data_IF_761807880229
#
_entry.id   IF_761807880229
#
_cell.length_a   1.000
_cell.length_b   1.000
_cell.length_c   1.000
_cell.angle_alpha   90.00
_cell.angle_beta   90.00
_cell.angle_gamma   90.00
#
_symmetry.space_group_name_H-M   'P 1'
#
loop_
_entity.id
_entity.type
_entity.pdbx_description
1 polymer ?
#
# COMPACT_ATOMS: atom_id res chain seq x y z
N UNK A 1 -15.91 -10.56 -21.92
CA UNK A 1 -15.46 -9.94 -23.17
C UNK A 1 -14.95 -8.37 -23.10
N UNK A 2 -13.63 -7.84 -22.31
CA UNK A 2 -12.41 -7.81 -23.83
C UNK A 2 -12.91 -6.93 -24.44
N UNK A 3 -12.62 -5.62 -24.66
CA UNK A 3 -11.13 -5.56 -24.45
C UNK A 3 -10.95 -3.98 -24.31
N UNK A 4 -9.43 -3.63 -24.02
CA UNK A 4 -8.44 -3.01 -24.68
C UNK A 4 -8.70 -0.98 -24.20
N UNK A 5 -8.38 -0.56 -23.71
CA UNK A 5 -6.40 -0.31 -23.72
C UNK A 5 -6.05 1.01 -23.82
N UNK A 6 -5.44 2.02 -23.30
CA UNK A 6 -4.81 3.54 -23.51
C UNK A 6 -5.08 3.66 -24.64
N UNK A 7 -5.05 5.39 -24.43
CA UNK A 7 -4.07 6.20 -25.04
C UNK A 7 -3.82 7.48 -24.09
N UNK A 8 -1.98 7.48 -24.23
CA UNK A 8 -1.47 8.58 -23.24
C UNK A 8 -1.42 9.61 -24.60
N UNK A 9 -1.25 10.62 -24.03
CA UNK A 9 -0.79 11.61 -24.55
C UNK A 9 -1.88 12.14 -25.83
N UNK A 10 -1.83 13.63 -26.53
CA UNK A 10 -0.86 15.11 -26.01
C UNK A 10 -0.89 16.39 -25.49
N UNK A 11 0.05 16.94 -25.19
CA UNK A 11 0.19 18.47 -25.09
C UNK A 11 0.04 19.23 -27.10
N UNK A 12 -1.46 18.78 -27.36
CA UNK A 12 -1.43 20.15 -28.63
C UNK A 12 -2.91 20.09 -28.63
N UNK A 13 -2.97 22.04 -28.56
CA UNK A 13 -4.17 22.75 -29.08
C UNK A 13 -5.00 22.07 -30.27
N UNK A 14 -6.98 21.92 -29.95
CA UNK A 14 -7.82 22.29 -30.36
C UNK A 14 -9.01 22.07 -29.62
N UNK A 15 -9.81 23.04 -29.94
CA UNK A 15 -11.10 23.47 -29.51
C UNK A 15 -12.03 22.13 -29.82
N UNK A 16 -12.53 21.88 -28.54
CA UNK A 16 -13.71 21.11 -28.49
C UNK A 16 -14.60 21.48 -27.09
N UNK A 17 -15.70 21.87 -27.00
CA UNK A 17 -16.28 21.60 -25.78
C UNK A 17 -17.15 20.57 -25.15
N UNK A 18 -15.65 19.85 -24.07
CA UNK A 18 -15.96 18.43 -23.58
C UNK A 18 -16.95 18.78 -21.96
N UNK A 19 -17.81 18.11 -21.96
CA UNK A 19 -18.93 18.24 -20.56
C UNK A 19 -18.00 17.01 -19.83
N UNK A 20 -17.89 17.52 -18.48
CA UNK A 20 -16.96 16.14 -17.57
C UNK A 20 -18.22 16.11 -16.34
N UNK A 21 -19.20 15.46 -15.99
CA UNK A 21 -19.95 14.87 -15.12
C UNK A 21 -19.07 13.82 -14.11
N UNK A 22 -19.24 14.29 -12.90
CA UNK A 22 -18.49 13.63 -11.85
C UNK A 22 -19.59 13.24 -10.97
N UNK A 23 -19.61 11.77 -10.87
CA UNK A 23 -20.26 11.35 -9.76
C UNK A 23 -19.99 11.09 -8.39
N UNK A 24 -20.78 12.01 -7.39
CA UNK A 24 -20.80 11.98 -6.04
C UNK A 24 -21.01 10.80 -5.25
N UNK A 25 -20.57 10.23 -4.22
CA UNK A 25 -21.53 9.56 -3.64
C UNK A 25 -22.88 10.03 -2.79
N UNK A 26 -23.29 10.91 -2.90
CA UNK A 26 -24.61 11.63 -1.99
C UNK A 26 -25.26 12.45 -3.22
N UNK A 27 -26.63 12.79 -3.61
CA UNK A 27 -27.93 12.84 -4.10
C UNK A 27 -27.69 13.52 -4.95
N UNK A 28 -26.69 14.88 -5.20
CA UNK A 28 -26.86 16.48 -5.37
C UNK A 28 -25.64 15.98 -7.03
N UNK A 29 -25.89 15.66 -8.22
CA UNK A 29 -25.40 15.69 -9.80
C UNK A 29 -25.22 17.41 -9.76
N UNK A 30 -23.69 17.54 -10.13
CA UNK A 30 -23.10 18.67 -10.75
C UNK A 30 -23.43 18.40 -12.38
N UNK A 31 -23.16 19.70 -13.02
CA UNK A 31 -23.04 19.88 -14.10
C UNK A 31 -22.50 21.10 -14.60
N UNK A 32 -20.94 21.02 -14.91
CA UNK A 32 -20.20 22.02 -15.59
C UNK A 32 -20.05 22.26 -16.91
N UNK A 33 -20.74 23.34 -17.68
CA UNK A 33 -20.32 23.50 -19.08
C UNK A 33 -19.29 24.91 -19.18
N UNK A 34 -18.58 24.81 -19.98
CA UNK A 34 -17.44 25.64 -20.64
C UNK A 34 -16.06 25.68 -19.57
N UNK A 35 -15.12 25.64 -20.61
CA UNK A 35 -13.85 25.64 -19.97
C UNK A 35 -13.12 26.92 -21.20
N UNK A 36 -13.37 27.88 -21.09
CA UNK A 36 -11.74 28.53 -21.40
C UNK A 36 -11.03 28.80 -20.08
N UNK A 37 -9.48 28.73 -20.15
CA UNK A 37 -8.32 28.02 -19.53
C UNK A 37 -8.15 29.21 -18.10
N UNK A 38 -9.57 29.93 -18.07
CA UNK A 38 -9.64 30.67 -16.79
C UNK A 38 -10.36 31.08 -16.00
N UNK A 39 -11.79 30.65 -16.10
CA UNK A 39 -13.26 30.91 -15.99
C UNK A 39 -14.09 29.93 -15.87
N UNK A 40 -14.89 29.06 -14.88
CA UNK A 40 -15.68 27.81 -15.10
C UNK A 40 -17.16 28.84 -14.58
N UNK A 41 -18.01 28.74 -15.17
CA UNK A 41 -19.65 29.36 -15.56
C UNK A 41 -20.37 28.37 -14.82
N UNK A 42 -21.35 28.58 -13.95
CA UNK A 42 -21.96 27.48 -13.10
C UNK A 42 -23.90 28.21 -13.18
N UNK A 43 -24.28 27.39 -13.99
CA UNK A 43 -25.79 27.34 -14.57
C UNK A 43 -26.79 26.87 -13.88
N UNK A 44 -26.48 25.64 -12.83
CA UNK A 44 -27.54 24.74 -12.32
C UNK A 44 -27.28 24.80 -10.58
N UNK A 45 -27.57 25.42 -10.14
CA UNK A 45 -27.24 25.35 -8.35
C UNK A 45 -28.54 25.70 -7.49
N UNK A 46 -28.69 24.43 -6.31
CA UNK A 46 -29.74 24.74 -5.64
C UNK A 46 -29.95 26.57 -5.17
N UNK A 47 -30.43 27.72 -4.67
CA UNK A 47 -30.43 28.82 -4.58
C UNK A 47 -29.64 29.21 -3.13
N UNK A 48 -28.89 28.32 -2.04
CA UNK A 48 -28.91 28.24 -1.08
C UNK A 48 -26.88 28.35 -1.45
N UNK A 49 -26.98 27.28 -2.27
CA UNK A 49 -24.95 27.04 -2.52
C UNK A 49 -25.14 28.12 -4.03
N UNK A 50 -25.61 28.51 -4.61
CA UNK A 50 -25.78 29.93 -5.61
C UNK A 50 -25.19 31.32 -4.95
N UNK A 51 -25.67 31.20 -3.54
CA UNK A 51 -24.95 32.49 -2.54
C UNK A 51 -24.23 32.19 -2.36
N UNK A 52 -23.65 30.94 -1.85
CA UNK A 52 -22.32 30.65 -0.88
C UNK A 52 -21.06 30.85 -2.16
N UNK A 53 -21.33 30.58 -3.89
CA UNK A 53 -20.39 30.38 -4.95
C UNK A 53 -20.35 31.86 -4.97
N UNK A 54 -21.25 32.64 -5.44
CA UNK A 54 -21.07 34.16 -5.35
C UNK A 54 -20.35 35.36 -4.06
N UNK A 55 -20.05 34.11 -3.10
CA UNK A 55 -19.40 34.67 -1.96
C UNK A 55 -17.98 34.88 -2.61
N UNK A 56 -17.50 33.47 -2.74
CA UNK A 56 -16.38 33.38 -3.72
C UNK A 56 -15.94 33.94 -4.86
N UNK A 57 -16.73 34.58 -5.63
CA UNK A 57 -16.83 35.57 -6.79
C UNK A 57 -15.82 36.51 -6.69
N UNK A 58 -14.91 37.06 -6.37
CA UNK A 58 -13.82 38.09 -6.41
C UNK A 58 -14.41 39.41 -6.97
N UNK A 59 -14.31 38.92 -8.14
CA UNK A 59 -14.74 40.12 -9.36
C UNK A 59 -16.11 40.55 -9.81
N UNK A 60 -16.97 39.56 -9.74
CA UNK A 60 -18.25 39.33 -9.51
C UNK A 60 -19.31 39.72 -10.72
N UNK A 61 -18.51 38.92 -11.80
CA UNK A 61 -18.70 38.66 -13.58
C UNK A 61 -19.66 37.49 -13.46
N UNK A 62 -19.91 36.27 -12.22
CA UNK A 62 -20.54 35.49 -12.24
C UNK A 62 -19.95 34.61 -12.85
N UNK A 63 -18.43 34.12 -13.25
CA UNK A 63 -17.93 33.51 -13.53
C UNK A 63 -16.71 33.17 -12.30
N UNK A 64 -16.73 32.01 -11.52
CA UNK A 64 -15.35 31.51 -10.82
C UNK A 64 -14.01 31.19 -11.27
N UNK A 65 -13.25 32.18 -11.18
CA UNK A 65 -11.47 31.78 -11.41
C UNK A 65 -11.18 30.34 -11.02
N UNK A 66 -10.30 29.64 -11.60
CA UNK A 66 -9.84 28.17 -11.17
C UNK A 66 -9.62 28.57 -9.38
N UNK A 67 -8.93 29.71 -9.07
CA UNK A 67 -7.99 30.05 -8.45
C UNK A 67 -9.63 30.24 -6.92
N UNK A 68 -10.62 30.71 -7.34
CA UNK A 68 -11.75 31.22 -6.84
C UNK A 68 -12.52 29.75 -6.71
N UNK A 69 -12.62 28.64 -7.82
CA UNK A 69 -13.06 27.60 -7.72
C UNK A 69 -12.96 26.88 -6.32
N UNK A 70 -11.57 26.37 -6.58
CA UNK A 70 -10.09 25.54 -5.68
C UNK A 70 -10.97 26.37 -3.90
N UNK A 71 -10.60 27.64 -3.72
CA UNK A 71 -11.40 28.09 -2.52
C UNK A 71 -12.72 28.08 -1.88
N UNK A 72 -13.48 28.06 -3.02
CA UNK A 72 -14.75 27.57 -2.72
C UNK A 72 -15.33 26.42 -2.57
N UNK A 73 -14.67 25.33 -3.01
CA UNK A 73 -14.47 23.87 -3.33
C UNK A 73 -13.53 23.32 -1.78
N UNK A 74 -12.60 23.81 -1.25
CA UNK A 74 -12.34 23.82 0.18
C UNK A 74 -12.95 24.30 1.31
N UNK A 75 -14.00 25.03 1.08
CA UNK A 75 -14.61 25.98 1.98
C UNK A 75 -15.85 25.21 2.57
N UNK A 76 -16.27 24.43 1.17
CA UNK A 76 -17.72 23.50 1.17
C UNK A 76 -16.90 21.97 2.02
N UNK A 77 -15.75 21.55 1.55
CA UNK A 77 -15.45 20.37 2.31
C UNK A 77 -15.41 21.00 3.81
N UNK A 78 -14.39 22.20 4.01
CA UNK A 78 -14.72 22.64 5.41
C UNK A 78 -16.22 22.28 6.21
N UNK A 79 -17.20 23.22 5.55
CA UNK A 79 -18.29 22.87 5.89
C UNK A 79 -19.12 21.57 6.12
N UNK A 80 -18.78 20.69 5.33
CA UNK A 80 -19.02 18.98 5.20
C UNK A 80 -18.57 18.52 6.60
N UNK A 81 -17.48 19.34 6.75
CA UNK A 81 -16.58 18.83 8.49
C UNK A 81 -17.12 19.69 9.74
N UNK A 82 -17.72 20.50 9.15
CA UNK A 82 -18.35 21.41 10.42
C UNK A 82 -19.55 20.94 10.91
N UNK A 83 -20.72 20.70 9.68
CA UNK A 83 -22.02 19.98 10.25
C UNK A 83 -22.01 18.56 10.43
N UNK A 84 -20.74 17.94 10.51
CA UNK A 84 -20.22 16.47 11.29
C UNK A 84 -20.18 16.90 13.02
N UNK A 85 -18.89 17.75 12.97
CA UNK A 85 -19.29 18.24 14.32
C UNK A 85 -20.23 19.19 14.90
N UNK A 86 -20.97 19.54 14.51
CA UNK A 86 -22.39 20.48 15.01
C UNK A 86 -23.06 19.19 15.40
N UNK A 87 -23.44 18.45 14.70
CA UNK A 87 -24.51 17.51 15.02
C UNK A 87 -23.74 16.63 16.42
N UNK A 88 -22.74 16.81 16.77
CA UNK A 88 -22.04 16.53 18.19
C UNK A 88 -21.69 17.20 18.86
N UNK A 89 -22.06 18.63 18.84
CA UNK A 89 -21.35 19.71 20.26
C UNK A 89 -22.74 20.84 20.32
N UNK A 90 -23.67 20.07 20.87
CA UNK A 90 -24.80 21.16 21.17
C UNK A 90 -23.85 21.84 22.51
N UNK A 91 -24.58 23.19 23.03
CA UNK A 91 -24.50 24.14 24.01
C UNK A 91 -22.72 24.39 24.39
N UNK A 92 -22.05 25.38 24.14
CA UNK A 92 -21.84 26.63 25.33
C UNK A 92 -20.85 27.70 24.29
N UNK A 93 -21.31 28.66 24.66
CA UNK A 93 -21.11 30.17 24.97
C UNK A 93 -19.52 30.52 23.53
N UNK A 94 -20.12 31.35 22.83
CA UNK A 94 -19.53 32.96 21.87
C UNK A 94 -18.65 33.93 22.98
N UNK A 95 -17.96 34.49 22.57
CA UNK A 95 -16.67 34.79 21.71
C UNK A 95 -15.80 35.61 22.48
N UNK A 96 -14.08 34.85 21.59
CA UNK A 96 -13.08 36.31 22.09
C UNK A 96 -12.30 36.12 20.81
N UNK A 97 -12.02 37.07 19.97
CA UNK A 97 -11.76 37.35 18.81
C UNK A 97 -9.64 37.74 18.71
N UNK A 98 -9.22 38.04 18.22
CA UNK A 98 -8.22 36.90 16.94
C UNK A 98 -6.98 37.02 16.66
N UNK A 99 -6.18 36.71 16.62
CA UNK A 99 -4.54 36.34 15.68
C UNK A 99 -3.69 35.41 15.44
N UNK A 100 -2.77 35.29 14.45
CA UNK A 100 -2.60 35.71 13.33
C UNK A 100 -2.07 34.83 12.42
N UNK A 101 -2.31 35.08 11.27
CA UNK A 101 -1.53 34.43 10.38
C UNK A 101 -0.27 33.83 9.96
N UNK A 102 -0.17 32.39 9.53
CA UNK A 102 0.69 32.14 8.81
C UNK A 102 0.80 30.19 9.18
N UNK A 103 0.16 30.00 8.43
CA UNK A 103 -0.35 28.49 7.79
C UNK A 103 0.68 28.33 6.48
N UNK A 104 2.38 28.52 6.06
CA UNK A 104 3.07 28.31 5.10
C UNK A 104 2.74 26.91 4.52
N UNK A 105 1.99 26.36 3.34
CA UNK A 105 1.91 25.39 2.91
C UNK A 105 2.96 24.67 2.95
N UNK A 106 3.10 23.96 3.84
CA UNK A 106 4.23 22.52 3.90
C UNK A 106 3.94 21.83 3.10
N UNK A 107 5.07 21.89 2.04
CA UNK A 107 4.76 21.08 0.36
C UNK A 107 5.47 19.26 1.23
N UNK A 108 4.47 18.37 0.80
CA UNK A 108 4.38 17.55 1.42
C UNK A 108 6.03 17.08 1.13
N UNK A 109 6.59 16.17 2.35
CA UNK A 109 7.45 16.00 1.82
C UNK A 109 8.06 14.57 0.99
N UNK A 110 8.79 14.55 -0.24
CA UNK A 110 8.93 13.33 -0.96
C UNK A 110 9.23 11.88 -0.24
N UNK A 111 8.88 11.36 -0.11
CA UNK A 111 9.08 9.89 0.08
C UNK A 111 10.35 9.14 0.36
N UNK A 112 11.16 9.35 1.40
CA UNK A 112 12.64 9.21 1.35
C UNK A 112 13.24 7.31 0.96
N UNK A 113 14.13 7.36 1.07
CA UNK A 113 14.23 6.03 0.52
C UNK A 113 14.80 5.22 2.10
N UNK A 114 15.03 4.07 2.12
CA UNK A 114 15.54 3.31 2.99
C UNK A 114 16.70 4.09 3.76
N UNK A 115 17.60 3.94 2.85
CA UNK A 115 19.29 4.45 3.05
C UNK A 115 19.02 6.03 3.42
N UNK A 116 18.34 6.87 2.76
CA UNK A 116 18.26 7.93 2.70
C UNK A 116 17.52 8.13 4.38
N UNK A 117 16.88 7.64 5.26
CA UNK A 117 16.24 7.48 6.12
C UNK A 117 17.57 6.86 7.22
N UNK A 118 17.91 6.09 6.89
CA UNK A 118 19.10 5.64 7.61
C UNK A 118 20.23 6.99 7.48
N UNK A 119 20.61 7.27 6.70
CA UNK A 119 21.55 8.29 6.64
C UNK A 119 20.89 9.79 7.75
N UNK A 120 19.98 9.96 6.85
CA UNK A 120 19.45 11.04 8.11
C UNK A 120 19.34 11.00 9.51
N UNK A 121 18.77 9.41 9.95
CA UNK A 121 18.97 9.00 11.10
C UNK A 121 20.01 9.23 11.67
N UNK A 122 21.25 8.79 11.60
CA UNK A 122 22.45 8.76 11.96
C UNK A 122 23.18 10.07 12.09
N UNK A 123 23.04 10.73 11.15
CA UNK A 123 23.40 12.03 10.77
C UNK A 123 22.13 13.32 12.03
N UNK A 124 21.06 13.13 12.51
CA UNK A 124 20.81 13.47 13.14
C UNK A 124 20.90 13.23 14.81
N UNK A 125 21.42 12.22 14.74
CA UNK A 125 21.76 11.55 16.33
C UNK A 125 23.58 11.84 16.51
N UNK A 126 24.51 11.93 15.58
CA UNK A 126 25.63 12.99 15.60
C UNK A 126 25.22 14.12 16.52
N UNK A 127 24.59 14.60 15.35
CA UNK A 127 24.32 16.00 15.55
C UNK A 127 23.58 16.18 16.92
N UNK A 128 23.49 15.40 17.80
CA UNK A 128 22.55 15.90 19.32
C UNK A 128 24.03 15.40 19.63
N UNK A 129 24.80 14.95 19.51
CA UNK A 129 26.05 14.75 20.28
C UNK A 129 25.96 13.04 21.19
N UNK A 130 25.72 12.09 20.28
CA UNK A 130 25.20 11.05 20.80
C UNK A 130 26.78 10.61 20.02
N UNK A 131 27.46 9.04 20.76
CA UNK A 131 28.20 8.48 20.11
C UNK A 131 27.61 7.77 18.62
N UNK A 132 28.82 7.28 17.87
CA UNK A 132 28.28 6.98 16.80
C UNK A 132 27.61 5.50 17.64
N UNK A 133 28.04 4.30 18.34
CA UNK A 133 27.11 3.38 18.90
C UNK A 133 25.95 3.51 19.31
N UNK A 134 26.00 4.83 20.02
CA UNK A 134 24.43 5.38 20.80
C UNK A 134 23.08 5.55 19.72
N UNK A 135 23.77 6.00 18.57
CA UNK A 135 23.49 6.82 17.48
C UNK A 135 22.10 5.18 16.63
N UNK A 136 23.52 4.36 16.43
CA UNK A 136 23.44 3.16 15.97
C UNK A 136 21.88 2.16 16.81
N UNK A 137 22.25 2.27 17.77
CA UNK A 137 21.20 1.49 18.63
C UNK A 137 19.85 2.50 19.55
N UNK A 138 19.80 3.74 19.13
CA UNK A 138 18.74 4.33 19.00
C UNK A 138 17.93 4.45 17.50
N UNK A 139 18.74 4.29 16.43
CA UNK A 139 17.97 4.07 15.31
C UNK A 139 17.44 2.21 15.04
N UNK A 140 18.08 1.30 15.65
CA UNK A 140 17.68 -0.19 15.54
C UNK A 140 16.73 0.05 16.36
N UNK A 141 16.47 0.50 18.01
CA UNK A 141 15.48 0.67 18.80
C UNK A 141 14.34 0.72 18.11
N UNK A 142 14.41 2.23 16.88
CA UNK A 142 13.20 3.24 16.88
C UNK A 142 12.87 1.87 15.44
N UNK A 143 13.09 1.05 15.19
CA UNK A 143 12.85 0.34 13.70
C UNK A 143 12.79 -0.95 14.53
N UNK A 144 13.12 -1.73 15.25
CA UNK A 144 12.67 -2.84 15.95
C UNK A 144 11.10 -2.27 16.89
N UNK A 145 11.18 -1.28 17.22
CA UNK A 145 9.92 -0.57 18.05
C UNK A 145 8.51 -0.68 16.61
N UNK A 146 7.62 -0.92 16.29
CA UNK A 146 7.00 -1.27 15.37
C UNK A 146 5.59 -0.38 15.60
N UNK A 147 5.63 0.69 16.36
CA UNK A 147 5.01 1.86 16.53
C UNK A 147 4.85 2.62 15.47
N UNK A 148 3.46 2.57 14.87
CA UNK A 148 2.71 3.05 13.59
C UNK A 148 2.55 2.47 12.85
N UNK A 149 2.56 0.96 12.79
CA UNK A 149 1.29 0.04 11.92
C UNK A 149 0.54 -0.01 12.53
N UNK A 150 -0.92 0.73 12.17
CA UNK A 150 -1.91 0.22 13.09
C UNK A 150 -2.01 -0.93 13.48
N UNK A 151 -2.80 -2.22 14.54
CA UNK A 151 -2.69 -3.87 14.43
C UNK A 151 -4.27 -3.91 12.94
N UNK A 152 -3.32 -4.83 11.99
CA UNK A 152 -4.64 -5.21 11.21
C UNK A 152 -5.75 -5.65 12.15
N UNK A 153 -6.51 -5.69 11.33
CA UNK A 153 -8.12 -5.88 11.55
C UNK A 153 -7.95 -7.79 11.91
N UNK A 154 -9.02 -8.48 12.79
CA UNK A 154 -8.82 -9.67 13.31
C UNK A 154 -9.44 -10.13 11.81
N UNK A 155 -10.45 -9.69 11.01
CA UNK A 155 -10.56 -10.44 9.60
C UNK A 155 -9.60 -10.53 8.68
N UNK A 156 -8.53 -9.61 8.78
CA UNK A 156 -7.58 -9.39 7.44
C UNK A 156 -6.45 -10.91 8.28
N UNK A 157 -6.44 -10.72 9.49
CA UNK A 157 -5.69 -11.78 9.94
C UNK A 157 -6.15 -12.93 9.52
N UNK A 158 -7.31 -13.38 9.89
CA UNK A 158 -8.20 -14.78 9.63
C UNK A 158 -8.25 -15.18 8.09
N UNK A 159 -8.39 -14.24 7.16
CA UNK A 159 -8.32 -14.47 5.63
C UNK A 159 -7.28 -13.98 5.20
N UNK A 160 -5.96 -13.61 5.64
CA UNK A 160 -4.44 -13.94 5.21
C UNK A 160 -4.19 -15.79 5.68
N UNK A 161 -4.74 -15.85 6.93
CA UNK A 161 -4.23 -17.26 7.39
C UNK A 161 -4.66 -18.62 6.66
N UNK A 162 -6.21 -18.41 6.54
CA UNK A 162 -6.98 -19.23 5.46
C UNK A 162 -6.17 -19.06 4.27
N UNK A 163 -5.81 -17.97 3.53
CA UNK A 163 -5.46 -18.11 2.43
C UNK A 163 -4.05 -18.78 2.20
N UNK A 164 -3.29 -18.51 3.20
CA UNK A 164 -1.87 -19.21 3.12
C UNK A 164 -2.01 -20.69 3.15
N UNK A 165 -2.91 -20.99 4.60
CA UNK A 165 -2.84 -22.67 4.54
C UNK A 165 -3.81 -23.38 3.51
N UNK A 166 -4.79 -22.20 2.87
CA UNK A 166 -5.31 -23.15 2.10
C UNK A 166 -4.63 -22.93 0.38
N UNK A 167 -3.56 -22.65 0.15
CA UNK A 167 -2.42 -22.07 -0.90
C UNK A 167 -1.64 -23.60 -0.39
N UNK A 168 -1.14 -23.41 0.61
CA UNK A 168 -0.03 -24.11 0.77
C UNK A 168 -0.46 -25.61 0.81
N UNK A 169 -1.69 -26.22 1.24
CA UNK A 169 -2.15 -27.64 1.00
C UNK A 169 -2.31 -27.55 0.15
N UNK A 170 -2.89 -26.79 -0.99
CA UNK A 170 -3.44 -26.94 -2.10
C UNK A 170 -2.17 -26.85 -3.29
N UNK A 171 -1.08 -26.71 -2.79
CA UNK A 171 -0.27 -26.94 -3.71
C UNK A 171 1.03 -28.69 -3.18
N UNK A 172 0.66 -28.82 -1.77
CA UNK A 172 1.50 -30.16 -1.19
C UNK A 172 0.57 -31.29 -1.94
N UNK A 173 -0.91 -30.95 -1.83
CA UNK A 173 -1.81 -32.11 -2.54
C UNK A 173 -1.60 -32.15 -4.11
N UNK A 174 -1.75 -31.10 -4.90
CA UNK A 174 -1.10 -31.58 -5.75
C UNK A 174 0.26 -32.17 -6.26
N UNK A 175 1.15 -31.54 -5.42
CA UNK A 175 2.35 -32.33 -5.20
C UNK A 175 2.47 -33.71 -5.28
N UNK A 176 1.60 -34.37 -4.70
CA UNK A 176 1.36 -36.06 -4.47
C UNK A 176 0.53 -36.50 -5.68
N UNK A 177 -0.17 -35.72 -6.35
CA UNK A 177 -1.24 -36.08 -7.14
C UNK A 177 -0.52 -36.39 -8.90
N UNK A 178 -0.06 -34.87 -8.86
CA UNK A 178 1.07 -34.62 -10.52
C UNK A 178 2.20 -35.82 -10.42
N UNK A 179 2.26 -36.22 -10.01
CA UNK A 179 3.20 -37.52 -9.89
C UNK A 179 2.84 -38.55 -10.59
N UNK A 180 1.76 -38.64 -10.51
CA UNK A 180 0.65 -39.60 -11.31
C UNK A 180 0.16 -39.19 -12.94
N UNK A 181 0.51 -37.77 -13.27
CA UNK A 181 -0.27 -37.16 -14.49
C UNK A 181 0.93 -37.91 -15.38
N UNK A 182 -0.23 -37.82 -16.45
CA UNK A 182 0.79 -38.64 -17.88
C UNK A 182 1.97 -37.54 -18.59
N UNK A 183 1.46 -36.26 -18.66
CA UNK A 183 2.02 -34.99 -19.26
C UNK A 183 3.35 -35.16 -18.58
N UNK A 184 3.40 -34.42 -17.14
CA UNK A 184 4.20 -33.80 -16.24
C UNK A 184 4.99 -34.97 -15.08
N UNK A 185 3.99 -35.97 -14.49
CA UNK A 185 4.40 -36.70 -13.67
C UNK A 185 5.97 -37.43 -13.87
N UNK A 186 6.40 -37.54 -15.00
CA UNK A 186 8.11 -37.61 -15.20
C UNK A 186 8.87 -36.85 -14.52
N UNK A 187 8.62 -35.53 -14.81
CA UNK A 187 9.31 -34.37 -13.95
C UNK A 187 9.59 -34.37 -12.52
N UNK A 188 8.44 -34.79 -11.73
CA UNK A 188 8.05 -34.83 -10.32
C UNK A 188 8.51 -36.25 -9.78
N UNK A 189 8.65 -37.00 -10.64
CA UNK A 189 9.26 -38.65 -9.70
C UNK A 189 10.45 -38.35 -9.99
N UNK A 190 10.96 -37.16 -10.89
CA UNK A 190 12.88 -37.06 -11.29
C UNK A 190 12.98 -36.04 -9.98
N UNK A 191 12.25 -35.48 -9.13
CA UNK A 191 12.59 -34.40 -7.51
C UNK A 191 12.04 -32.85 -7.73
N UNK A 192 11.48 -32.66 -9.03
CA UNK A 192 10.78 -31.80 -9.24
C UNK A 192 9.48 -31.45 -7.52
N UNK A 193 10.10 -30.32 -7.39
CA UNK A 193 8.83 -30.77 -6.05
C UNK A 193 8.27 -29.29 -6.26
N UNK A 194 6.41 -28.97 -6.27
CA UNK A 194 5.55 -28.19 -6.64
C UNK A 194 5.91 -26.78 -5.36
N UNK A 195 6.38 -27.53 -4.34
CA UNK A 195 6.65 -27.02 -2.67
C UNK A 195 7.90 -25.44 -2.88
N UNK A 196 7.74 -25.09 -4.45
CA UNK A 196 9.25 -24.13 -4.41
C UNK A 196 9.17 -22.87 -3.57
N UNK A 197 10.38 -22.22 -3.02
CA UNK A 197 10.70 -20.76 -2.36
C UNK A 197 10.02 -20.33 -2.05
N UNK A 198 9.70 -19.83 -3.76
CA UNK A 198 9.34 -18.58 -4.58
C UNK A 198 7.79 -18.85 -4.90
N UNK A 199 6.97 -19.96 -4.94
CA UNK A 199 5.39 -19.86 -4.77
C UNK A 199 4.97 -19.31 -2.97
N UNK A 200 6.06 -20.18 -2.09
CA UNK A 200 5.97 -19.59 -0.86
C UNK A 200 5.93 -18.12 -0.39
N UNK A 201 6.67 -17.67 -0.66
CA UNK A 201 7.39 -16.00 -0.97
C UNK A 201 6.21 -15.41 -1.69
N UNK A 202 5.73 -15.88 -2.96
CA UNK A 202 4.09 -15.39 -3.97
C UNK A 202 2.94 -15.32 -2.30
N UNK A 203 2.90 -16.87 -1.81
CA UNK A 203 1.48 -16.82 -1.05
C UNK A 203 1.59 -15.51 0.12
N UNK A 204 2.79 -15.46 0.88
CA UNK A 204 3.53 -14.28 1.61
C UNK A 204 3.08 -13.18 1.13
N UNK A 205 2.65 -12.27 -0.34
CA UNK A 205 2.90 -11.52 -0.81
C UNK A 205 1.09 -11.19 -1.18
N UNK A 206 0.88 -11.99 -1.62
CA UNK A 206 -0.91 -12.13 -2.44
C UNK A 206 -1.66 -12.25 -1.33
N UNK A 207 -1.32 -12.97 0.29
CA UNK A 207 -2.18 -13.15 1.52
C UNK A 207 -2.08 -11.82 2.56
N UNK A 208 -0.59 -11.61 2.24
CA UNK A 208 -0.37 -10.51 3.63
C UNK A 208 -0.25 -9.29 3.18
N UNK A 209 -0.06 -8.96 1.69
CA UNK A 209 0.38 -7.49 1.16
C UNK A 209 -0.18 -7.21 0.00
N UNK A 210 -1.90 -7.69 -0.33
CA UNK A 210 -2.03 -7.66 -1.89
C UNK A 210 -2.40 -6.33 -2.58
N UNK A 211 -1.71 -4.87 -1.57
CA UNK A 211 -1.92 -4.13 -1.71
C UNK A 211 -0.40 -3.66 -2.79
N UNK A 212 0.55 -4.61 -2.50
CA UNK A 212 1.87 -4.53 -3.03
C UNK A 212 2.45 -4.23 -4.24
N UNK A 213 3.20 -3.24 -4.86
CA UNK A 213 3.18 -2.98 -6.25
C UNK A 213 3.28 -4.59 -7.00
N UNK A 214 4.89 -5.63 -6.14
CA UNK A 214 5.05 -6.73 -6.37
C UNK A 214 3.55 -7.70 -6.85
N UNK A 215 2.69 -7.62 -7.07
CA UNK A 215 1.35 -8.35 -6.55
C UNK A 215 0.45 -8.36 -7.76
N UNK A 216 0.69 -6.97 -8.17
CA UNK A 216 0.39 -6.31 -9.77
C UNK A 216 0.15 -7.98 -10.65
N UNK A 217 -0.79 -7.81 -11.32
CA UNK A 217 -0.94 -9.03 -12.63
C UNK A 217 0.09 -9.14 -13.33
N UNK A 218 0.44 -7.99 -13.92
CA UNK A 218 1.79 -7.42 -14.92
C UNK A 218 3.14 -8.36 -14.49
N UNK A 219 3.33 -7.80 -13.11
CA UNK A 219 4.78 -7.52 -12.68
C UNK A 219 4.88 -8.98 -11.96
N UNK A 220 3.83 -9.77 -11.49
CA UNK A 220 3.84 -11.47 -11.27
C UNK A 220 4.07 -12.45 -12.27
N UNK A 221 3.08 -11.75 -13.92
CA UNK A 221 3.35 -12.90 -15.29
C UNK A 221 4.67 -12.28 -16.03
N UNK A 222 5.25 -10.94 -15.54
CA UNK A 222 6.28 -10.78 -16.61
C UNK A 222 7.32 -11.05 -15.98
N UNK A 223 6.78 -11.17 -14.34
CA UNK A 223 8.83 -11.28 -13.38
C UNK A 223 8.49 -13.05 -13.60
N UNK A 224 7.79 -13.69 -13.80
CA UNK A 224 7.87 -14.87 -13.93
C UNK A 224 8.68 -15.55 -15.10
N UNK A 225 8.19 -14.76 -16.15
CA UNK A 225 8.80 -15.21 -17.51
C UNK A 225 10.09 -14.29 -17.57
N UNK A 226 10.39 -13.35 -17.44
CA UNK A 226 11.53 -12.56 -17.18
C UNK A 226 12.75 -13.57 -16.47
N UNK A 227 11.98 -13.70 -15.25
CA UNK A 227 13.14 -14.86 -14.18
C UNK A 227 13.58 -16.28 -15.21
N UNK A 228 12.65 -16.81 -15.41
CA UNK A 228 12.58 -18.11 -16.33
C UNK A 228 13.49 -18.57 -17.96
N UNK A 229 13.13 -17.22 -18.38
CA UNK A 229 13.71 -16.68 -19.72
C UNK A 229 15.39 -16.58 -19.55
N UNK A 230 15.77 -15.71 -18.60
CA UNK A 230 16.63 -15.53 -18.18
C UNK A 230 18.10 -16.32 -17.22
N UNK A 231 17.46 -17.19 -16.91
CA UNK A 231 17.65 -18.54 -15.86
C UNK A 231 18.58 -19.50 -17.26
N UNK A 232 17.43 -19.53 -18.02
CA UNK A 232 17.41 -20.83 -18.81
C UNK A 232 18.30 -20.40 -19.73
N UNK A 233 18.40 -19.32 -20.31
CA UNK A 233 19.30 -18.79 -21.56
C UNK A 233 20.68 -18.89 -20.97
N UNK A 234 21.10 -18.39 -19.53
CA UNK A 234 22.17 -18.31 -19.21
C UNK A 234 22.55 -19.98 -18.90
N UNK A 235 21.77 -20.78 -19.00
CA UNK A 235 21.82 -21.69 -18.29
C UNK A 235 22.74 -22.83 -19.79
N UNK A 236 21.80 -22.33 -20.45
CA UNK A 236 22.49 -22.74 -22.39
C UNK A 236 23.80 -22.38 -23.06
N UNK A 237 23.65 -21.07 -21.87
CA UNK A 237 25.29 -20.56 -23.23
C UNK A 237 26.51 -20.85 -21.86
N UNK A 238 26.30 -20.91 -20.58
CA UNK A 238 27.73 -20.75 -19.76
C UNK A 238 27.37 -22.36 -18.70
N UNK A 239 26.21 -22.96 -18.93
CA UNK A 239 26.02 -24.38 -17.65
C UNK A 239 25.70 -23.99 -16.52
N UNK A 240 25.44 -25.16 -15.44
CA UNK A 240 25.08 -24.77 -14.07
C UNK A 240 26.68 -24.53 -13.19
N UNK A 241 26.52 -23.12 -13.07
CA UNK A 241 27.86 -22.81 -12.62
C UNK A 241 27.27 -21.32 -11.33
N UNK A 242 28.54 -21.27 -10.28
CA UNK A 242 28.27 -19.80 -10.11
C UNK A 242 28.23 -18.59 -10.57
N UNK A 243 29.24 -18.50 -11.71
CA UNK A 243 28.61 -17.84 -13.11
C UNK A 243 27.43 -17.33 -13.30
N UNK A 244 26.71 -18.32 -14.07
CA UNK A 244 25.49 -18.62 -14.53
C UNK A 244 24.60 -18.28 -13.74
N UNK A 245 24.44 -18.60 -12.36
CA UNK A 245 23.47 -17.96 -11.55
C UNK A 245 23.54 -16.40 -11.32
N UNK A 246 24.87 -15.54 -11.15
CA UNK A 246 25.14 -14.37 -10.51
C UNK A 246 24.54 -13.53 -11.78
N UNK A 247 25.33 -13.73 -13.02
CA UNK A 247 24.95 -13.48 -14.49
C UNK A 247 23.03 -13.40 -14.49
N UNK A 248 22.18 -14.61 -14.05
CA UNK A 248 21.23 -14.57 -14.53
C UNK A 248 20.11 -13.86 -13.34
N UNK A 249 20.43 -13.64 -12.15
CA UNK A 249 20.34 -12.69 -10.64
C UNK A 249 20.29 -11.37 -11.54
N UNK A 250 21.43 -11.32 -11.85
CA UNK A 250 22.08 -9.90 -12.34
C UNK A 250 20.98 -9.01 -13.83
N UNK A 251 20.99 -10.23 -14.95
CA UNK A 251 20.45 -9.45 -15.95
C UNK A 251 19.07 -9.96 -15.63
N UNK A 252 17.98 -10.29 -14.51
CA UNK A 252 16.94 -10.66 -14.15
C UNK A 252 16.50 -9.30 -13.57
N UNK A 253 16.96 -8.79 -12.88
CA UNK A 253 16.39 -7.68 -11.95
C UNK A 253 16.79 -6.33 -13.18
N UNK A 254 17.92 -6.71 -13.54
CA UNK A 254 18.00 -5.30 -15.34
C UNK A 254 16.76 -5.59 -15.91
N UNK A 255 16.03 -6.34 -16.22
CA UNK A 255 15.18 -6.67 -17.10
C UNK A 255 14.26 -6.36 -16.89
N UNK A 256 13.81 -6.71 -15.50
CA UNK A 256 12.33 -6.34 -14.36
C UNK A 256 12.34 -4.94 -14.12
N UNK A 257 13.80 -4.07 -14.48
CA UNK A 257 13.43 -2.71 -13.62
C UNK A 257 13.15 -2.10 -15.16
N UNK A 258 13.69 -2.67 -16.30
CA UNK A 258 13.37 -2.05 -17.63
C UNK A 258 12.42 -1.98 -18.46
N UNK A 259 10.89 -2.95 -17.28
CA UNK A 259 9.85 -3.34 -17.96
C UNK A 259 8.82 -3.14 -16.90
N UNK A 260 9.21 -2.39 -15.58
CA UNK A 260 8.41 -2.20 -14.42
C UNK A 260 7.68 -3.37 -13.85
N UNK A 261 8.51 -4.69 -14.11
CA UNK A 261 7.77 -5.76 -13.61
C UNK A 261 8.95 -6.22 -12.36
N UNK A 262 9.20 -5.56 -11.40
CA UNK A 262 9.63 -6.19 -10.29
C UNK A 262 9.14 -7.33 -9.28
N UNK A 263 9.60 -8.28 -9.45
CA UNK A 263 8.64 -9.56 -9.02
C UNK A 263 9.65 -10.07 -7.75
N UNK A 264 9.75 -9.83 -6.47
CA UNK A 264 11.02 -10.49 -5.84
C UNK A 264 10.52 -12.24 -5.68
N UNK A 265 9.75 -12.65 -5.97
CA UNK A 265 9.45 -14.54 -5.91
C UNK A 265 10.24 -14.79 -7.33
N UNK A 266 10.67 -13.88 -8.28
CA UNK A 266 11.04 -14.41 -9.55
C UNK A 266 12.50 -14.79 -9.39
N UNK A 267 13.20 -13.77 -8.35
CA UNK A 267 15.05 -14.59 -8.07
C UNK A 267 15.04 -15.74 -7.55
N UNK A 268 13.88 -16.38 -6.43
CA UNK A 268 13.75 -17.46 -6.06
C UNK A 268 13.70 -18.57 -7.06
N UNK A 269 12.86 -18.78 -8.15
CA UNK A 269 13.25 -19.06 -9.34
C UNK A 269 14.03 -19.21 -10.14
N UNK A 270 15.57 -18.31 -10.26
CA UNK A 270 16.49 -18.26 -11.11
C UNK A 270 17.40 -18.52 -10.40
N UNK A 271 17.40 -18.98 -8.76
CA UNK A 271 18.59 -19.52 -7.63
C UNK A 271 18.27 -20.96 -8.22
N UNK A 272 17.11 -21.54 -8.40
CA UNK A 272 16.34 -22.99 -7.95
C UNK A 272 16.57 -23.69 -9.01
N UNK A 273 15.96 -23.07 -10.74
CA UNK A 273 16.77 -23.78 -11.71
C UNK A 273 17.98 -23.80 -12.42
N UNK A 274 18.79 -23.17 -11.61
CA UNK A 274 20.32 -23.15 -11.35
C UNK A 274 20.49 -24.42 -10.72
N UNK A 275 19.89 -24.78 -9.65
CA UNK A 275 20.71 -26.11 -8.25
C UNK A 275 19.68 -27.27 -8.95
N UNK A 276 18.58 -26.97 -9.47
CA UNK A 276 17.91 -28.43 -9.43
C UNK A 276 17.78 -28.94 -11.10
N UNK A 277 18.87 -30.11 -11.35
CA UNK A 277 19.10 -30.97 -12.21
C UNK A 277 17.38 -31.60 -12.81
N UNK A 278 16.48 -31.77 -11.97
CA UNK A 278 15.22 -31.97 -12.90
C UNK A 278 14.53 -30.60 -13.46
N UNK A 279 14.83 -29.41 -12.96
CA UNK A 279 14.19 -28.20 -13.55
C UNK A 279 15.17 -28.01 -15.03
N UNK A 280 16.62 -28.04 -15.22
CA UNK A 280 17.35 -28.30 -15.89
C UNK A 280 17.43 -28.87 -17.45
N UNK A 281 16.98 -30.12 -16.76
CA UNK A 281 16.41 -31.22 -17.82
C UNK A 281 15.13 -30.92 -18.70
N UNK A 282 14.17 -30.05 -17.97
CA UNK A 282 12.50 -29.53 -18.24
C UNK A 282 13.03 -28.88 -19.12
N UNK A 283 14.13 -27.73 -19.42
CA UNK A 283 14.44 -27.11 -19.88
C UNK A 283 13.62 -25.47 -20.01
N UNK A 284 13.15 -25.09 -21.45
CA UNK A 284 12.05 -24.15 -21.37
C UNK A 284 10.51 -24.71 -21.11
N UNK A 285 10.75 -25.56 -21.10
CA UNK A 285 9.27 -26.27 -20.07
C UNK A 285 9.16 -25.50 -18.54
N UNK A 286 10.05 -25.40 -17.96
CA UNK A 286 10.17 -24.80 -16.76
C UNK A 286 9.07 -23.24 -16.57
N UNK A 287 9.52 -22.70 -17.70
CA UNK A 287 8.62 -21.19 -17.81
C UNK A 287 7.33 -21.36 -18.00
N UNK A 288 6.78 -22.52 -18.91
CA UNK A 288 5.24 -22.67 -18.60
C UNK A 288 4.75 -23.29 -17.26
N UNK A 289 5.46 -24.78 -17.10
CA UNK A 289 5.11 -25.64 -15.84
C UNK A 289 6.58 -25.74 -15.16
N UNK A 290 6.68 -25.72 -14.13
CA UNK A 290 5.30 -25.04 -12.68
C UNK A 290 5.48 -23.90 -13.06
N UNK A 291 6.37 -22.83 -13.34
CA UNK A 291 6.13 -21.15 -13.02
C UNK A 291 4.90 -20.74 -13.08
N UNK A 292 4.41 -20.65 -14.73
CA UNK A 292 3.38 -19.96 -15.04
C UNK A 292 1.93 -20.57 -14.32
N UNK A 293 2.09 -21.36 -15.01
CA UNK A 293 0.83 -22.73 -15.10
C UNK A 293 0.08 -22.52 -13.40
N UNK A 294 0.90 -23.04 -12.52
CA UNK A 294 0.75 -22.99 -11.18
C UNK A 294 0.34 -21.86 -10.85
N UNK A 295 0.99 -20.32 -10.49
CA UNK A 295 0.54 -19.29 -10.56
C UNK A 295 -0.72 -18.81 -11.05
N UNK A 296 -0.98 -18.77 -12.46
CA UNK A 296 -2.43 -18.05 -13.00
C UNK A 296 -3.20 -19.98 -12.98
N UNK A 297 -3.05 -20.59 -12.45
CA UNK A 297 -4.31 -22.05 -12.10
C UNK A 297 -4.79 -21.68 -10.37
N UNK A 298 -4.10 -21.74 -10.08
CA UNK A 298 -3.90 -21.84 -8.61
C UNK A 298 -3.84 -20.60 -7.53
N UNK A 299 -2.85 -19.96 -7.22
CA UNK A 299 -2.38 -18.95 -6.37
C UNK A 299 -3.34 -17.52 -6.79
N UNK A 300 -3.49 -17.27 -8.56
CA UNK A 300 -4.01 -16.00 -8.41
C UNK A 300 -5.20 -16.19 -8.17
N UNK A 301 -6.12 -17.22 -9.02
CA UNK A 301 -7.39 -17.21 -8.70
C UNK A 301 -7.77 -17.42 -6.85
N UNK A 302 -6.84 -17.98 -5.80
CA UNK A 302 -7.14 -18.34 -4.38
C UNK A 302 -6.67 -16.71 -4.06
N UNK A 303 -5.88 -15.85 -4.81
CA UNK A 303 -5.32 -14.83 -4.18
C UNK A 303 -6.19 -13.85 -4.62
N UNK A 304 -7.43 -13.62 -5.88
CA UNK A 304 -8.26 -13.24 -5.92
C UNK A 304 -9.59 -13.42 -4.66
N UNK A 305 -9.87 -15.01 -4.74
CA UNK A 305 -11.07 -15.09 -3.89
C UNK A 305 -11.16 -14.50 -2.49
N UNK A 306 -9.81 -14.88 -1.58
CA UNK A 306 -9.17 -14.21 -0.47
C UNK A 306 -9.07 -12.96 -0.20
N UNK A 307 -8.58 -12.02 -1.33
CA UNK A 307 -8.79 -10.73 -1.23
C UNK A 307 -10.22 -10.33 -1.52
N UNK A 308 -11.57 -10.85 -2.60
CA UNK A 308 -12.89 -10.37 -2.45
C UNK A 308 -13.07 -10.93 -0.57
N UNK A 309 -12.80 -11.81 -0.49
CA UNK A 309 -13.61 -12.04 0.90
C UNK A 309 -12.58 -10.86 1.97
N UNK A 310 -11.43 -10.51 2.22
CA UNK A 310 -10.86 -9.29 2.50
C UNK A 310 -11.72 -8.21 2.80
N UNK A 311 -12.30 -7.93 1.62
CA UNK A 311 -12.91 -6.37 0.99
C UNK A 311 -14.69 -6.28 1.77
N UNK A 312 -14.99 -7.96 1.81
CA UNK A 312 -16.97 -8.01 1.53
C UNK A 312 -16.75 -8.19 2.82
N UNK A 313 -15.80 -8.90 3.95
CA UNK A 313 -16.34 -9.48 5.54
C UNK A 313 -15.18 -9.34 6.18
N UNK A 314 -15.70 -7.89 6.85
CA UNK A 314 -14.85 -7.27 7.76
C UNK A 314 -15.26 -7.63 9.26
N UNK A 315 -14.66 -7.72 10.13
CA UNK A 315 -14.94 -8.04 11.61
C UNK A 315 -13.81 -7.68 12.51
N UNK A 316 -13.57 -6.95 13.59
CA UNK A 316 -12.97 -6.83 14.56
C UNK A 316 -12.48 -7.60 15.66
N UNK A 317 -12.12 -8.44 16.23
CA UNK A 317 -12.03 -8.56 17.83
C UNK A 317 -12.76 -7.57 18.78
N UNK A 318 -13.68 -7.63 19.63
CA UNK A 318 -13.74 -6.80 20.51
C UNK A 318 -12.57 -6.35 21.54
N UNK A 319 -11.88 -4.79 21.42
CA UNK A 319 -10.98 -4.52 22.03
C UNK A 319 -11.92 -4.23 23.20
N UNK A 320 -12.00 -4.95 24.09
CA UNK A 320 -12.36 -4.38 25.86
C UNK A 320 -11.30 -5.97 26.40
N UNK A 321 -10.39 -5.57 26.39
CA UNK A 321 -9.36 -5.64 28.02
C UNK A 321 -9.17 -4.06 27.43
N UNK A 322 -10.18 -3.00 28.24
CA UNK A 322 -9.87 -2.11 28.82
C UNK A 322 -9.00 -2.55 29.98
N UNK A 323 -7.83 -1.91 29.73
CA UNK A 323 -6.61 -1.80 30.78
C UNK A 323 -7.87 -1.23 31.66
N UNK A 324 -8.07 -1.54 32.72
CA UNK A 324 -8.92 -0.76 34.00
C UNK A 324 -8.21 0.76 34.42
N UNK A 325 -9.39 1.48 34.30
CA UNK A 325 -8.91 3.07 33.76
C UNK A 325 -8.34 3.14 35.12
N UNK A 326 -6.74 3.40 34.94
CA UNK A 326 -6.39 3.59 36.76
C UNK A 326 -7.23 5.19 36.54
N UNK A 327 -8.03 4.88 36.83
CA UNK A 327 -8.65 6.76 37.35
C UNK A 327 -7.41 7.42 37.80
N UNK A 328 -7.25 9.00 37.59
CA UNK A 328 -6.01 9.52 37.77
C UNK A 328 -6.22 9.21 39.67
N UNK A 329 -4.97 8.70 39.67
CA UNK A 329 -4.50 8.68 40.74
C UNK A 329 -4.40 9.98 41.91
N UNK A 330 -5.16 9.88 42.41
CA UNK A 330 -5.85 10.50 43.58
C UNK A 330 -4.58 10.67 44.37
N UNK A 331 -3.53 11.26 44.11
CA UNK A 331 -2.56 11.41 45.59
C UNK A 331 -3.01 11.40 47.04
N UNK A 332 -2.34 10.89 48.07
CA UNK A 332 -3.22 11.17 48.84
C UNK A 332 -2.94 12.08 49.02
N UNK A 333 -3.79 13.04 49.43
CA UNK A 333 -4.13 14.65 50.50
C UNK A 333 -2.78 14.40 51.56
N UNK A 334 -1.74 15.43 51.23
CA UNK A 334 -0.77 15.23 52.53
C UNK A 334 -1.46 15.43 53.85
N UNK A 335 -0.83 14.60 54.60
CA UNK A 335 -1.64 14.40 55.86
C UNK A 335 -1.25 15.70 57.01
N UNK A 336 -1.93 16.26 57.62
CA UNK A 336 -2.01 17.02 59.08
C UNK A 336 -0.76 16.94 59.21
N UNK A 337 0.49 17.47 59.04
CA UNK A 337 1.62 17.51 60.07
C UNK A 337 1.60 17.67 61.91
N UNK A 338 1.40 16.63 61.85
CA UNK A 338 1.31 16.54 63.54
C UNK A 338 2.76 17.41 63.72
N UNK A 339 2.16 18.20 64.37
CA UNK A 339 3.22 19.31 65.13
C UNK A 339 3.08 18.87 66.70
N UNK A 340 4.19 18.41 66.77
CA UNK A 340 4.81 18.17 68.22
C UNK A 340 4.92 19.14 68.61
N UNK A 341 4.33 20.06 69.46
CA UNK A 341 4.64 21.21 70.11
C UNK A 341 5.42 20.15 71.20
N UNK A 342 7.05 20.82 71.54
CA UNK A 342 7.52 20.63 72.49
C UNK A 342 6.93 21.43 74.01
N UNK A 343 7.16 20.31 74.96
CA UNK A 343 7.17 20.89 76.29
C UNK A 343 7.85 20.83 76.87
N UNK A 344 7.70 22.46 77.00
CA UNK A 344 8.91 23.54 77.71
C UNK A 344 7.97 23.61 79.64
N UNK A 345 8.84 23.75 80.31
CA UNK A 345 8.08 23.79 81.68
C UNK A 345 7.79 25.26 81.86
#
# INVERSE_FOLDING_TARGET
MSLVSNCRLPLQSQSSSRRIVYPSPAPHRFVLTDYHATCIKVTSVKPDLQSLLASFDGDGDGQLTYAEANQAFAALQVQQTLNVSEAHTSCAQAPSAPSPVAAVSAKRPTPTTWDLQVANGFRAALARGESPMAALLSYMASKLNNKGTGRAAASDLLWSFVGMFLAVTALGVMNLHVRSWPVVGEWHQQGLGLLLGSFGTLCVLIFGRPEAEAVRIWNLLMGHVIATATVLTLLHVLGPSILSRALAMACMIASMMFTDSVHPPGGALVLMAVDSAAIQKMDWWFMLYPSLAVTIALLLPLGIAINWLKRNVRFDFPTTLSTPDHGPVVEPSPSPSSGLRPKMA
#
